data_IF_427719012238
#
_entry.id   IF_427719012238
#
_cell.length_a   1.000
_cell.length_b   1.000
_cell.length_c   1.000
_cell.angle_alpha   90.00
_cell.angle_beta   90.00
_cell.angle_gamma   90.00
#
_symmetry.space_group_name_H-M   'P 1'
#
loop_
_entity.id
_entity.type
_entity.pdbx_description
1 polymer ?
#
# COMPACT_ATOMS: atom_id res chain seq x y z
N UNK A 1 21.81 -8.65 37.85
CA UNK A 1 22.27 -8.09 37.06
C UNK A 1 22.50 -8.83 35.37
N UNK A 2 23.30 -10.00 35.75
CA UNK A 2 23.08 -11.21 34.16
C UNK A 2 21.82 -11.09 33.88
N UNK A 3 20.92 -11.96 34.55
CA UNK A 3 19.66 -12.14 34.27
C UNK A 3 19.09 -11.33 33.49
N UNK A 4 18.73 -10.16 33.53
CA UNK A 4 18.05 -8.68 33.32
C UNK A 4 19.11 -8.47 31.70
N UNK A 5 19.86 -8.47 31.40
CA UNK A 5 20.73 -8.48 29.96
C UNK A 5 20.31 -9.72 29.18
N UNK A 6 20.31 -10.76 29.77
CA UNK A 6 20.05 -11.85 28.63
C UNK A 6 18.88 -12.19 28.33
N UNK A 7 17.49 -11.00 29.60
CA UNK A 7 15.95 -11.16 29.18
C UNK A 7 15.72 -10.46 27.77
N UNK A 8 16.83 -9.16 27.99
CA UNK A 8 16.57 -8.10 27.16
C UNK A 8 17.59 -8.53 25.42
N UNK A 9 18.32 -9.28 25.47
CA UNK A 9 18.91 -9.91 24.47
C UNK A 9 17.94 -10.94 23.63
N UNK A 10 16.99 -11.84 24.65
CA UNK A 10 16.67 -12.93 24.41
C UNK A 10 15.33 -11.71 23.27
N UNK A 11 14.75 -10.63 24.22
CA UNK A 11 13.63 -10.06 23.67
C UNK A 11 13.97 -9.61 22.77
N UNK A 12 14.90 -8.75 22.10
CA UNK A 12 15.54 -8.13 21.09
C UNK A 12 16.05 -8.80 19.87
N UNK A 13 16.33 -9.93 20.16
CA UNK A 13 16.79 -10.85 19.26
C UNK A 13 15.31 -11.70 18.59
N UNK A 14 14.57 -11.99 19.54
CA UNK A 14 13.17 -12.35 18.69
C UNK A 14 12.58 -11.28 18.41
N UNK A 15 12.54 -10.38 18.73
CA UNK A 15 11.69 -8.88 17.57
C UNK A 15 12.69 -8.50 16.40
N UNK A 16 14.39 -8.93 16.40
CA UNK A 16 14.66 -8.66 15.35
C UNK A 16 14.53 -9.65 14.19
N UNK A 17 14.55 -10.85 14.46
CA UNK A 17 14.25 -12.14 13.84
C UNK A 17 12.12 -11.95 13.06
N UNK A 18 11.57 -11.59 13.98
CA UNK A 18 10.46 -10.94 13.36
C UNK A 18 10.41 -10.07 12.24
N UNK A 19 10.99 -9.09 12.63
CA UNK A 19 11.09 -7.45 11.63
C UNK A 19 11.70 -8.53 10.16
N UNK A 20 12.76 -8.99 10.71
CA UNK A 20 13.38 -9.92 9.12
C UNK A 20 12.07 -10.35 8.76
N UNK A 21 11.61 -11.90 9.02
CA UNK A 21 10.60 -12.03 8.16
C UNK A 21 9.31 -11.46 7.49
N UNK A 22 8.83 -10.36 8.69
CA UNK A 22 8.32 -9.13 7.55
C UNK A 22 8.60 -8.77 6.51
N UNK A 23 10.09 -8.26 6.89
CA UNK A 23 10.75 -7.67 5.50
C UNK A 23 11.01 -8.61 4.51
N UNK A 24 11.15 -9.81 4.65
CA UNK A 24 11.31 -11.12 3.18
C UNK A 24 10.03 -11.47 2.87
N UNK A 25 8.80 -11.43 3.67
CA UNK A 25 7.36 -11.28 2.99
C UNK A 25 7.30 -10.52 1.94
N UNK A 26 7.54 -9.20 2.52
CA UNK A 26 7.14 -7.44 1.88
C UNK A 26 8.44 -7.85 0.55
N UNK A 27 9.53 -7.83 0.79
CA UNK A 27 10.36 -8.02 -0.41
C UNK A 27 9.40 -9.27 -1.85
N UNK A 28 9.49 -10.25 -1.14
CA UNK A 28 9.03 -11.27 -1.78
C UNK A 28 7.54 -10.69 -2.87
N UNK A 29 6.51 -10.17 -2.09
CA UNK A 29 5.45 -9.48 -2.59
C UNK A 29 5.61 -8.20 -3.65
N UNK A 30 6.32 -7.30 -3.34
CA UNK A 30 6.90 -6.63 -4.12
C UNK A 30 6.96 -6.84 -5.68
N UNK A 31 7.78 -8.00 -5.37
CA UNK A 31 8.80 -8.48 -6.71
C UNK A 31 7.47 -9.42 -7.54
N UNK A 32 7.07 -9.83 -6.44
CA UNK A 32 5.00 -10.77 -7.50
C UNK A 32 4.66 -9.40 -8.31
N UNK A 33 4.62 -8.39 -7.69
CA UNK A 33 3.68 -6.99 -8.14
C UNK A 33 4.88 -6.30 -9.20
N UNK A 34 5.83 -6.11 -8.86
CA UNK A 34 6.62 -5.47 -10.21
C UNK A 34 6.42 -6.96 -11.26
N UNK A 35 6.86 -7.95 -11.54
CA UNK A 35 6.56 -8.87 -11.63
C UNK A 35 5.33 -8.73 -13.27
N UNK A 36 4.20 -8.83 -12.20
CA UNK A 36 2.94 -8.51 -12.93
C UNK A 36 2.57 -7.24 -13.09
N UNK A 37 3.35 -6.55 -13.14
CA UNK A 37 2.90 -5.00 -13.40
C UNK A 37 4.03 -5.13 -14.94
N UNK A 38 4.89 -5.47 -15.28
CA UNK A 38 5.58 -5.93 -16.36
C UNK A 38 5.51 -6.02 -17.15
N UNK A 39 4.40 -7.44 -17.09
CA UNK A 39 3.56 -8.56 -17.73
C UNK A 39 2.48 -7.68 -18.26
N UNK A 40 1.28 -6.51 -17.31
CA UNK A 40 -0.05 -5.87 -18.21
C UNK A 40 0.54 -4.47 -18.52
N UNK A 41 1.57 -3.66 -18.61
CA UNK A 41 1.66 -2.45 -18.81
C UNK A 41 2.04 -2.59 -20.29
N UNK A 42 2.61 -3.73 -21.17
CA UNK A 42 2.73 -2.99 -22.91
C UNK A 42 1.21 -3.68 -23.13
N UNK A 43 0.11 -4.30 -22.28
CA UNK A 43 -0.59 -4.65 -22.71
C UNK A 43 -2.11 -3.66 -22.54
N UNK A 44 -1.79 -2.87 -21.38
CA UNK A 44 -2.43 -1.96 -21.12
C UNK A 44 -2.21 -0.72 -21.48
N UNK A 45 -0.89 -0.11 -21.84
CA UNK A 45 -0.75 0.76 -22.39
C UNK A 45 -1.51 1.20 -23.59
N UNK A 46 -1.58 2.61 -23.72
CA UNK A 46 -2.63 3.50 -24.58
C UNK A 46 -4.12 2.97 -24.70
N UNK A 47 -4.66 3.37 -23.71
CA UNK A 47 -5.68 2.73 -24.16
C UNK A 47 -6.93 3.35 -25.33
N UNK A 48 -6.59 4.29 -25.63
CA UNK A 48 -7.54 4.82 -26.59
C UNK A 48 -7.06 4.02 -27.68
N UNK A 49 -6.24 2.96 -28.23
CA UNK A 49 -6.15 2.55 -29.61
C UNK A 49 -6.88 1.02 -29.02
N UNK A 50 -7.30 0.49 -27.62
CA UNK A 50 -8.06 -0.59 -27.58
C UNK A 50 -8.97 -0.44 -27.40
N UNK A 51 -9.82 0.65 -26.74
CA UNK A 51 -11.48 0.61 -26.49
C UNK A 51 -11.90 1.28 -27.72
N UNK A 52 -12.73 0.86 -27.68
CA UNK A 52 -13.57 0.91 -29.22
C UNK A 52 -14.75 2.09 -28.69
N UNK A 53 -15.40 1.84 -27.21
CA UNK A 53 -16.35 2.92 -26.94
C UNK A 53 -15.75 2.87 -25.56
N UNK A 54 -16.42 4.32 -24.53
CA UNK A 54 -16.79 4.04 -23.75
C UNK A 54 -17.81 3.92 -23.33
N UNK A 55 -18.23 3.76 -21.84
CA UNK A 55 -19.49 3.43 -20.89
C UNK A 55 -20.45 4.20 -20.92
N UNK A 56 -21.11 4.11 -21.08
CA UNK A 56 -22.42 5.36 -21.40
C UNK A 56 -22.83 5.67 -20.49
N UNK A 57 -23.11 5.23 -19.41
CA UNK A 57 -23.51 5.62 -17.52
C UNK A 57 -22.46 4.92 -16.72
N UNK A 58 -21.42 5.62 -16.99
CA UNK A 58 -20.28 5.68 -15.99
C UNK A 58 -20.47 6.48 -14.77
N UNK A 59 -20.72 5.76 -13.36
CA UNK A 59 -21.30 6.72 -12.00
C UNK A 59 -19.98 8.20 -12.19
N UNK A 60 -20.80 8.95 -11.72
CA UNK A 60 -20.08 9.43 -10.93
C UNK A 60 -19.33 9.65 -9.47
N UNK A 61 -17.56 10.10 -10.28
CA UNK A 61 -16.81 9.35 -9.24
C UNK A 61 -16.75 7.32 -9.21
N UNK A 62 -17.07 6.88 -10.20
CA UNK A 62 -16.88 5.24 -10.35
C UNK A 62 -15.13 5.28 -10.47
N UNK A 63 -14.64 4.34 -9.42
CA UNK A 63 -13.45 3.55 -10.12
C UNK A 63 -13.27 2.79 -10.89
N UNK A 64 -12.12 2.63 -11.14
CA UNK A 64 -11.61 1.96 -12.40
C UNK A 64 -12.39 0.07 -12.27
N UNK A 65 -12.73 -0.11 -10.85
CA UNK A 65 -12.76 -1.62 -10.23
C UNK A 65 -14.15 -1.67 -10.52
N UNK A 66 -14.97 -0.72 -10.16
CA UNK A 66 -16.61 -0.60 -10.07
C UNK A 66 -16.52 -0.54 -11.97
N UNK A 67 -16.17 -0.05 -12.52
CA UNK A 67 -16.10 0.03 -14.19
C UNK A 67 -15.46 -1.43 -14.88
N UNK A 68 -14.36 -1.96 -14.47
CA UNK A 68 -14.12 -3.28 -15.61
C UNK A 68 -15.41 -4.30 -15.74
N UNK A 69 -16.19 -4.63 -14.49
CA UNK A 69 -17.26 -5.88 -14.87
C UNK A 69 -18.11 -5.47 -15.45
N UNK A 70 -18.10 -3.67 -16.10
CA UNK A 70 -19.16 -3.12 -17.15
C UNK A 70 -18.68 -3.52 -17.63
N UNK A 71 -17.46 -3.99 -18.74
CA UNK A 71 -16.78 -4.04 -19.99
C UNK A 71 -17.47 -4.99 -20.38
N UNK A 72 -18.65 -5.06 -21.49
CA UNK A 72 -18.96 -6.19 -21.88
C UNK A 72 -17.97 -6.54 -23.12
N UNK A 73 -17.01 -7.68 -23.67
CA UNK A 73 -16.19 -8.07 -24.64
C UNK A 73 -16.71 -8.05 -25.78
N UNK A 74 -15.81 -7.51 -26.87
CA UNK A 74 -16.15 -7.42 -28.25
C UNK A 74 -17.15 -6.31 -28.17
N UNK A 75 -17.83 -5.51 -27.40
CA UNK A 75 -18.58 -3.94 -27.65
C UNK A 75 -17.58 -2.79 -27.57
N UNK A 76 -17.01 -3.32 -26.11
CA UNK A 76 -16.38 -2.62 -25.23
C UNK A 76 -15.00 -2.18 -25.74
N UNK A 77 -14.32 -3.41 -25.59
CA UNK A 77 -12.90 -3.73 -25.82
C UNK A 77 -12.78 -5.55 -26.21
N UNK A 78 -11.65 -5.73 -26.59
CA UNK A 78 -11.74 -7.54 -26.54
C UNK A 78 -11.70 -8.55 -25.09
N UNK A 79 -11.68 -9.41 -25.24
CA UNK A 79 -12.06 -10.20 -24.12
C UNK A 79 -10.05 -10.16 -23.30
N UNK A 80 -9.40 -10.69 -23.64
CA UNK A 80 -8.19 -10.56 -23.15
C UNK A 80 -7.40 -9.12 -22.52
N UNK A 81 -7.88 -8.19 -23.52
CA UNK A 81 -7.71 -7.00 -22.48
C UNK A 81 -9.06 -6.83 -20.98
N UNK A 82 -9.71 -6.99 -21.04
CA UNK A 82 -10.81 -7.01 -20.22
C UNK A 82 -10.60 -7.80 -18.88
N UNK A 83 -10.09 -9.35 -19.48
CA UNK A 83 -9.00 -10.05 -18.36
C UNK A 83 -7.86 -9.60 -17.96
N UNK A 84 -7.27 -8.60 -18.92
CA UNK A 84 -5.56 -7.99 -18.22
C UNK A 84 -6.31 -6.77 -17.61
N UNK A 85 -7.42 -5.92 -17.46
CA UNK A 85 -8.22 -4.62 -16.55
C UNK A 85 -8.13 -5.51 -15.18
N UNK A 86 -9.24 -6.43 -14.91
CA UNK A 86 -9.09 -7.50 -14.19
C UNK A 86 -8.35 -7.51 -13.03
N UNK A 87 -7.26 -8.42 -14.09
CA UNK A 87 -5.74 -8.72 -13.47
C UNK A 87 -4.97 -7.54 -12.48
N UNK A 88 -5.11 -6.00 -13.24
CA UNK A 88 -4.65 -5.03 -13.08
C UNK A 88 -5.10 -4.62 -11.79
N UNK A 89 -6.79 -4.80 -11.69
CA UNK A 89 -7.46 -3.70 -10.55
C UNK A 89 -7.24 -4.84 -9.75
N UNK A 90 -6.87 -6.27 -9.77
CA UNK A 90 -6.44 -7.25 -8.47
C UNK A 90 -5.23 -6.66 -8.14
N UNK A 91 -4.29 -6.49 -8.99
CA UNK A 91 -3.00 -6.40 -8.36
C UNK A 91 -3.19 -4.49 -7.82
N UNK A 92 -3.80 -4.08 -8.04
CA UNK A 92 -4.17 -2.63 -7.32
C UNK A 92 -3.98 -2.65 -6.14
N UNK A 93 -5.18 -4.00 -5.82
CA UNK A 93 -5.98 -4.49 -4.66
C UNK A 93 -4.54 -5.13 -3.70
N UNK A 94 -3.65 -5.69 -4.15
CA UNK A 94 -2.89 -6.30 -3.65
C UNK A 94 -1.57 -5.40 -2.83
N UNK A 95 -1.53 -4.27 -3.71
CA UNK A 95 -0.54 -3.27 -3.83
C UNK A 95 -1.19 -2.51 -2.27
N UNK A 96 -2.42 -1.95 -2.56
CA UNK A 96 -2.60 -1.73 -1.31
C UNK A 96 -3.11 -2.66 0.05
N UNK A 97 -3.19 -3.64 -0.39
CA UNK A 97 -3.27 -4.37 1.09
C UNK A 97 -1.50 -4.67 1.79
N UNK A 98 -0.91 -4.70 0.87
CA UNK A 98 0.95 -4.53 0.64
C UNK A 98 1.24 -3.32 1.85
N UNK A 99 0.49 -1.92 1.50
CA UNK A 99 0.57 -0.91 2.18
C UNK A 99 0.34 -0.93 3.55
N UNK A 100 -1.21 -1.44 3.61
CA UNK A 100 -1.71 -1.43 5.04
C UNK A 100 -0.73 -2.42 5.94
N UNK A 101 -0.18 -3.65 5.17
CA UNK A 101 0.86 -4.94 6.09
C UNK A 101 1.81 -4.07 6.48
N UNK A 102 2.66 -3.06 5.91
CA UNK A 102 3.77 -2.29 6.22
C UNK A 102 3.51 -1.17 7.37
N UNK A 103 2.38 -0.73 7.40
CA UNK A 103 1.76 0.12 8.73
C UNK A 103 1.55 -0.49 9.83
N UNK A 104 0.70 -1.78 9.79
CA UNK A 104 0.07 -2.48 10.46
C UNK A 104 1.46 -3.41 11.70
N UNK A 105 2.61 -3.61 11.00
CA UNK A 105 3.52 -3.92 11.54
C UNK A 105 4.63 -3.09 12.27
N UNK A 106 4.62 -2.43 11.23
CA UNK A 106 5.57 -0.71 12.02
C UNK A 106 4.57 -0.75 13.31
N UNK A 107 3.18 -0.52 13.59
CA UNK A 107 2.70 -0.15 14.21
C UNK A 107 2.97 -1.39 15.76
N UNK A 108 2.78 -2.48 15.26
CA UNK A 108 3.00 -3.18 16.45
C UNK A 108 4.27 -3.67 16.85
N UNK A 109 5.46 -3.54 16.26
CA UNK A 109 6.70 -3.11 16.61
C UNK A 109 7.04 -1.91 17.57
N UNK A 110 6.34 -1.08 17.22
CA UNK A 110 6.47 0.51 18.01
C UNK A 110 5.61 0.39 19.66
N UNK A 111 4.42 -0.62 18.91
CA UNK A 111 3.50 -0.87 20.76
C UNK A 111 4.55 -1.58 21.33
N UNK A 112 4.70 -2.59 20.68
CA UNK A 112 5.21 -3.94 21.57
C UNK A 112 6.90 -3.16 22.26
N UNK A 113 7.69 -2.39 21.43
CA UNK A 113 9.08 -1.89 22.11
C UNK A 113 8.43 -0.27 23.54
N UNK A 114 7.47 0.08 23.07
CA UNK A 114 7.15 0.92 23.75
C UNK A 114 6.57 0.21 25.16
N UNK A 115 5.70 -1.08 25.09
CA UNK A 115 5.17 -1.74 26.49
C UNK A 115 6.19 -2.26 26.84
N UNK A 116 7.74 -2.83 26.09
CA UNK A 116 8.90 -3.33 26.89
C UNK A 116 9.32 -2.28 27.59
N UNK A 117 9.73 -1.03 26.65
CA UNK A 117 10.30 -0.41 27.90
C UNK A 117 9.63 0.95 29.01
N UNK A 118 7.90 0.13 28.88
CA UNK A 118 7.31 0.65 30.05
C UNK A 118 7.60 -0.65 31.15
N UNK A 119 8.48 -1.55 30.82
CA UNK A 119 7.74 -3.09 31.97
C UNK A 119 9.95 -3.20 32.34
N UNK A 120 10.32 -3.02 31.36
CA UNK A 120 12.21 -2.62 32.12
C UNK A 120 12.54 -1.22 31.95
N UNK A 121 13.47 -1.07 33.01
CA UNK A 121 13.92 0.57 33.07
C UNK A 121 15.13 0.81 31.62
N UNK A 122 15.25 -0.12 30.26
CA UNK A 122 15.76 -0.04 29.24
C UNK A 122 15.57 0.34 28.12
N UNK A 123 15.73 1.94 27.94
CA UNK A 123 14.86 2.57 26.44
C UNK A 123 15.57 1.65 24.98
N UNK A 124 14.51 1.15 24.53
CA UNK A 124 14.72 0.18 23.39
C UNK A 124 14.09 1.19 22.02
N UNK A 125 13.53 1.97 22.24
CA UNK A 125 12.72 2.43 21.32
C UNK A 125 13.39 3.47 20.22
N UNK A 126 14.07 4.31 20.55
CA UNK A 126 14.44 5.05 19.49
C UNK A 126 15.61 4.03 18.30
N UNK A 127 16.38 2.95 19.22
CA UNK A 127 17.36 2.28 18.52
C UNK A 127 16.26 1.11 17.62
N UNK A 128 15.41 1.16 18.14
CA UNK A 128 14.55 -0.40 17.36
C UNK A 128 13.44 0.59 16.14
N UNK A 129 12.98 1.84 16.66
CA UNK A 129 12.49 2.63 15.49
C UNK A 129 13.40 2.56 14.12
N UNK A 130 14.38 3.38 14.86
CA UNK A 130 15.32 3.83 13.70
C UNK A 130 15.75 2.41 12.78
N UNK A 131 15.72 1.28 12.97
CA UNK A 131 16.60 -0.21 12.45
C UNK A 131 15.20 -0.26 11.48
N UNK A 132 13.70 -0.44 12.22
CA UNK A 132 12.99 -0.84 11.56
C UNK A 132 12.45 0.65 10.09
N UNK A 133 12.66 1.72 10.47
CA UNK A 133 12.84 2.97 9.55
C UNK A 133 13.54 3.03 8.47
N UNK A 134 14.89 1.84 8.57
CA UNK A 134 15.78 1.42 7.95
C UNK A 134 15.59 -0.01 6.83
N UNK A 135 14.31 -0.23 6.98
CA UNK A 135 13.89 -1.99 6.93
C UNK A 135 13.25 -1.46 5.49
N UNK A 136 12.84 -2.67 4.11
CA UNK A 136 12.34 -1.92 2.97
C UNK A 136 10.55 -2.24 3.29
N UNK A 137 10.48 -3.10 4.02
CA UNK A 137 9.07 -2.87 4.60
C UNK A 137 8.32 -2.02 4.44
N UNK A 138 9.23 -0.66 5.20
CA UNK A 138 8.86 0.67 5.24
C UNK A 138 9.13 1.50 4.37
N UNK A 139 10.14 1.67 3.81
CA UNK A 139 10.90 2.94 2.77
C UNK A 139 11.25 2.10 1.21
N UNK A 140 10.74 0.97 0.67
CA UNK A 140 10.46 0.69 -0.23
C UNK A 140 10.40 1.51 -1.60
N UNK A 141 11.14 1.76 -2.24
CA UNK A 141 11.26 2.88 -3.45
C UNK A 141 10.54 1.56 -4.22
N UNK A 142 10.88 0.50 -4.59
CA UNK A 142 10.55 -0.29 -5.82
C UNK A 142 8.73 -0.26 -5.66
N UNK A 143 8.05 -0.19 -4.47
CA UNK A 143 6.70 -0.05 -4.19
C UNK A 143 6.23 1.24 -4.54
N UNK A 144 6.83 2.13 -4.40
CA UNK A 144 6.69 3.66 -5.06
C UNK A 144 6.69 3.47 -6.52
N UNK A 145 7.88 3.01 -7.12
CA UNK A 145 8.12 3.19 -8.41
C UNK A 145 6.48 1.83 -9.45
N UNK A 146 6.29 1.03 -9.20
CA UNK A 146 5.25 0.13 -9.01
C UNK A 146 4.12 0.89 -9.03
N UNK A 147 3.83 1.74 -7.87
CA UNK A 147 2.54 2.37 -7.36
C UNK A 147 2.26 3.57 -8.38
N UNK A 148 3.27 4.62 -8.61
CA UNK A 148 3.12 5.60 -9.90
C UNK A 148 3.03 5.22 -11.04
N UNK A 149 3.67 3.71 -11.44
CA UNK A 149 3.45 3.94 -12.92
C UNK A 149 1.82 2.77 -13.06
N UNK A 150 1.40 2.61 -11.75
CA UNK A 150 -0.31 1.88 -11.76
C UNK A 150 -1.23 2.75 -11.78
N UNK A 151 -0.74 3.63 -11.13
CA UNK A 151 -1.21 5.73 -11.15
C UNK A 151 -1.55 5.79 -12.82
N UNK A 152 -0.65 5.81 -13.36
CA UNK A 152 -0.43 6.41 -14.60
C UNK A 152 -1.40 5.39 -15.40
N UNK A 153 -1.21 4.24 -15.61
CA UNK A 153 -2.48 3.31 -16.24
C UNK A 153 -3.81 3.35 -16.32
N UNK A 154 -4.05 3.42 -14.86
CA UNK A 154 -5.23 3.61 -14.23
C UNK A 154 -5.85 4.88 -14.47
N UNK A 155 -5.21 6.34 -14.30
CA UNK A 155 -5.98 7.20 -15.29
C UNK A 155 -5.83 7.74 -16.55
N UNK A 156 -4.50 6.58 -17.62
CA UNK A 156 -5.00 7.03 -18.94
C UNK A 156 -6.60 6.21 -19.13
N UNK A 157 -6.53 4.78 -18.40
CA UNK A 157 -7.66 3.74 -18.50
C UNK A 157 -9.07 4.68 -18.26
N UNK A 158 -8.96 5.02 -17.43
CA UNK A 158 -10.40 6.21 -16.68
C UNK A 158 -10.35 6.85 -17.60
N UNK A 159 -9.87 7.76 -18.08
CA UNK A 159 -10.00 8.88 -18.57
C UNK A 159 -11.02 8.30 -20.53
N UNK A 160 -10.45 7.29 -20.99
CA UNK A 160 -11.04 6.51 -22.01
C UNK A 160 -12.20 6.02 -22.01
N UNK A 161 -12.40 4.76 -20.85
CA UNK A 161 -13.55 4.11 -20.22
C UNK A 161 -14.74 5.21 -20.29
N UNK A 162 -14.48 6.15 -19.12
CA UNK A 162 -15.45 7.04 -18.42
C UNK A 162 -16.13 8.23 -19.70
N UNK A 163 -15.19 8.79 -20.47
CA UNK A 163 -15.19 9.71 -21.36
C UNK A 163 -14.68 10.82 -20.91
N UNK A 164 -14.44 10.98 -19.46
CA UNK A 164 -14.00 12.09 -18.86
C UNK A 164 -12.54 12.59 -18.53
N UNK A 165 -12.49 14.09 -19.10
CA UNK A 165 -11.44 14.35 -18.60
C UNK A 165 -10.60 14.54 -17.70
N UNK A 166 -9.19 13.61 -17.77
CA UNK A 166 -8.48 13.43 -15.94
C UNK A 166 -8.40 14.92 -15.89
N UNK A 167 -9.34 15.39 -14.69
CA UNK A 167 -9.09 16.73 -14.00
C UNK A 167 -7.40 16.24 -13.13
N UNK A 168 -6.77 17.18 -13.41
CA UNK A 168 -5.26 16.93 -12.44
C UNK A 168 -5.82 17.95 -11.54
N UNK A 169 -5.87 17.65 -10.20
CA UNK A 169 -5.56 18.29 -9.11
C UNK A 169 -4.21 17.68 -8.86
N UNK A 170 -3.83 18.93 -9.09
CA UNK A 170 -2.41 19.45 -8.36
C UNK A 170 -2.40 19.05 -7.24
N UNK A 171 -1.77 17.65 -7.46
CA UNK A 171 -1.07 16.82 -5.95
C UNK A 171 -0.08 17.57 -5.67
N UNK A 172 0.14 17.63 -4.10
CA UNK A 172 1.75 17.90 -3.36
C UNK A 172 2.31 17.25 -3.16
N UNK A 173 4.18 18.07 -3.71
CA UNK A 173 4.72 16.71 -4.41
C UNK A 173 5.68 16.20 -3.19
N UNK A 174 5.52 17.43 -2.26
CA UNK A 174 6.64 16.62 -0.65
C UNK A 174 5.47 16.92 0.31
N UNK A 175 6.13 15.76 0.95
CA UNK A 175 5.65 15.91 2.66
C UNK A 175 6.05 16.52 3.34
N UNK A 176 5.17 16.90 4.17
CA UNK A 176 5.52 18.11 5.10
C UNK A 176 5.79 17.51 6.77
N UNK A 177 5.54 15.90 6.51
CA UNK A 177 6.02 15.18 7.93
C UNK A 177 7.62 14.72 7.97
N UNK A 178 7.82 14.52 6.41
CA UNK A 178 9.48 13.84 6.22
C UNK A 178 10.35 15.04 5.53
N UNK A 179 9.45 15.79 4.58
CA UNK A 179 10.08 16.97 3.85
C UNK A 179 10.70 16.90 2.84
N UNK A 180 10.51 15.06 2.73
CA UNK A 180 10.96 14.39 1.21
C UNK A 180 9.97 14.31 0.21
N UNK A 181 9.94 13.94 -0.67
CA UNK A 181 9.66 13.78 -1.92
C UNK A 181 8.33 12.35 -1.44
N UNK A 182 7.05 12.63 -2.14
CA UNK A 182 5.78 12.14 -1.45
C UNK A 182 5.99 10.08 -2.31
N UNK A 183 6.63 9.26 -0.95
CA UNK A 183 6.68 8.11 -1.36
C UNK A 183 5.01 7.26 -0.63
N UNK A 184 4.29 6.82 -1.83
CA UNK A 184 2.90 6.49 -1.90
C UNK A 184 2.39 7.59 -1.20
N UNK A 185 1.65 8.60 -2.00
CA UNK A 185 1.04 10.09 -1.17
C UNK A 185 -0.28 9.20 -0.78
N UNK A 186 -0.63 10.02 0.09
CA UNK A 186 -2.37 9.86 0.82
C UNK A 186 -2.75 10.49 0.41
N UNK A 187 -4.05 11.08 0.15
CA UNK A 187 -4.44 12.93 -0.06
C UNK A 187 -5.66 12.28 0.86
N UNK A 188 -5.44 13.53 1.81
CA UNK A 188 -6.73 13.31 3.18
C UNK A 188 -8.05 14.43 2.83
N UNK A 189 -9.09 14.06 3.31
CA UNK A 189 -10.41 14.78 2.84
C UNK A 189 -10.45 16.27 2.21
N UNK A 190 -9.18 16.85 3.59
CA UNK A 190 -9.31 18.08 3.96
C UNK A 190 -8.39 18.55 2.72
N UNK A 191 -7.96 17.75 1.61
CA UNK A 191 -7.25 17.71 0.57
C UNK A 191 -5.24 17.66 0.47
N UNK A 192 -4.58 17.17 1.82
CA UNK A 192 -3.24 17.47 1.91
C UNK A 192 -2.60 15.91 2.01
N UNK A 193 -1.85 16.65 1.21
CA UNK A 193 -1.31 14.78 0.93
C UNK A 193 0.18 14.87 1.57
N UNK A 194 0.46 13.43 1.99
CA UNK A 194 1.59 12.64 3.06
C UNK A 194 1.91 11.66 2.43
N UNK A 195 2.94 10.76 2.69
CA UNK A 195 3.54 9.72 2.28
C UNK A 195 3.14 8.66 3.00
N UNK A 196 2.53 7.78 2.67
CA UNK A 196 1.40 6.86 3.94
C UNK A 196 2.15 6.56 5.12
N UNK A 197 3.65 6.06 4.97
CA UNK A 197 4.13 5.90 6.20
C UNK A 197 4.10 6.66 7.32
N UNK A 198 4.44 8.17 6.51
CA UNK A 198 4.30 9.36 7.24
C UNK A 198 2.70 9.71 8.36
N UNK A 199 2.12 9.88 7.44
CA UNK A 199 0.38 10.07 7.89
C UNK A 199 -0.36 8.59 8.72
N UNK A 200 -0.06 7.52 8.78
CA UNK A 200 -0.09 6.29 9.07
C UNK A 200 0.24 6.38 10.68
N UNK A 201 1.40 6.95 10.76
CA UNK A 201 2.22 7.15 11.88
C UNK A 201 1.75 7.96 13.12
N UNK A 202 1.71 9.17 12.45
CA UNK A 202 0.94 10.47 13.10
C UNK A 202 -0.14 9.84 13.62
N UNK A 203 -0.80 8.90 12.43
CA UNK A 203 -2.27 8.49 13.51
C UNK A 203 -2.35 7.72 14.29
N UNK A 204 -0.87 7.04 14.42
CA UNK A 204 -0.50 6.20 15.98
C UNK A 204 -0.94 7.40 17.25
N UNK A 205 -1.10 8.61 16.65
CA UNK A 205 -1.32 9.55 17.98
C UNK A 205 -2.80 10.18 18.16
N UNK A 206 -2.92 10.86 17.00
CA UNK A 206 -3.82 11.82 16.77
C UNK A 206 -4.55 11.59 15.01
N UNK A 207 -5.69 11.11 15.17
CA UNK A 207 -6.33 11.04 13.84
C UNK A 207 -7.02 12.53 13.09
N UNK A 208 -6.32 13.30 13.23
CA UNK A 208 -6.38 14.77 12.74
C UNK A 208 -5.24 14.64 11.63
N UNK A 209 -5.40 15.56 10.67
CA UNK A 209 -4.52 15.72 9.94
C UNK A 209 -3.31 17.23 9.86
N UNK A 210 -2.01 16.22 9.78
CA UNK A 210 -1.10 17.36 10.76
C UNK A 210 -0.59 18.71 10.31
N UNK A 211 -1.24 19.14 8.93
CA UNK A 211 -1.48 20.23 8.35
C UNK A 211 -2.53 21.18 8.88
N UNK A 212 -3.47 20.89 8.69
CA UNK A 212 -4.69 21.59 9.16
C UNK A 212 -5.94 21.36 10.19
N UNK A 213 -5.28 20.09 11.33
CA UNK A 213 -6.07 19.77 12.42
C UNK A 213 -7.46 19.46 12.03
N UNK A 214 -7.67 18.87 10.70
CA UNK A 214 -9.23 18.99 10.60
C UNK A 214 -9.01 17.14 10.91
N UNK A 215 -10.48 16.66 11.72
CA UNK A 215 -10.29 15.61 11.34
C UNK A 215 -10.82 15.06 9.99
N UNK A 216 -9.69 13.66 10.15
CA UNK A 216 -10.21 13.06 8.71
C UNK A 216 -9.70 11.21 9.05
N UNK A 217 -10.81 10.65 8.28
CA UNK A 217 -10.75 9.50 8.32
C UNK A 217 -9.94 9.05 7.47
N UNK A 218 -8.56 9.01 7.76
CA UNK A 218 -7.73 8.00 6.75
C UNK A 218 -8.61 6.22 6.95
N UNK A 219 -9.16 6.17 5.43
CA UNK A 219 -9.65 4.69 5.33
C UNK A 219 -8.43 3.79 5.37
N UNK A 220 -8.03 3.37 6.70
CA UNK A 220 -6.84 2.30 6.78
C UNK A 220 -7.82 1.28 6.65
N UNK A 221 -9.22 0.95 6.79
CA UNK A 221 -9.91 0.27 7.63
C UNK A 221 -9.51 -1.01 8.02
N UNK A 222 -8.44 -0.66 8.82
CA UNK A 222 -7.38 -2.15 9.81
C UNK A 222 -8.37 -2.71 10.29
N UNK A 223 -9.96 -2.93 10.61
CA UNK A 223 -10.92 -3.65 11.42
C UNK A 223 -10.98 -5.09 10.87
N UNK A 224 -11.01 -4.96 9.42
CA UNK A 224 -10.68 -6.42 8.71
C UNK A 224 -9.31 -6.86 8.25
N UNK A 225 -8.56 -5.68 7.76
CA UNK A 225 -7.12 -5.76 7.03
C UNK A 225 -6.76 -7.20 8.00
N UNK A 226 -6.77 -7.68 8.79
CA UNK A 226 -5.93 -9.04 9.26
C UNK A 226 -6.70 -9.94 8.54
N UNK A 227 -7.90 -10.53 8.51
CA UNK A 227 -8.93 -11.26 8.13
C UNK A 227 -8.33 -11.20 6.46
N UNK A 228 -8.35 -9.80 5.99
CA UNK A 228 -8.45 -10.03 4.31
C UNK A 228 -7.32 -10.46 4.07
N UNK A 229 -6.00 -10.08 4.65
CA UNK A 229 -5.20 -10.41 4.58
C UNK A 229 -4.75 -12.01 4.50
N UNK A 230 -5.00 -12.55 5.79
CA UNK A 230 -5.39 -13.72 5.85
C UNK A 230 -5.95 -14.69 4.60
N UNK A 231 -6.74 -14.22 3.73
CA UNK A 231 -7.79 -14.59 3.18
C UNK A 231 -6.97 -14.74 1.74
N UNK A 232 -6.45 -13.03 1.69
CA UNK A 232 -5.10 -12.51 -0.04
C UNK A 232 -4.04 -13.49 0.27
N UNK A 233 -3.33 -13.64 1.52
CA UNK A 233 -1.88 -13.82 1.40
C UNK A 233 -1.90 -15.37 1.81
N UNK A 234 -2.23 -15.67 3.31
CA UNK A 234 -2.32 -17.20 3.90
C UNK A 234 -2.64 -18.54 3.12
N UNK A 235 -3.00 -18.27 2.02
CA UNK A 235 -3.50 -19.36 1.14
C UNK A 235 -2.56 -19.78 0.12
N UNK A 236 -1.41 -18.45 -0.01
CA UNK A 236 -0.34 -19.37 -0.90
C UNK A 236 0.67 -19.76 -0.74
N UNK A 237 0.81 -19.63 0.57
CA UNK A 237 2.33 -20.24 1.45
C UNK A 237 2.05 -21.67 1.90
N UNK A 238 0.80 -22.30 2.38
CA UNK A 238 0.19 -23.68 2.35
C UNK A 238 0.63 -24.52 1.63
N UNK A 239 0.19 -23.67 0.60
CA UNK A 239 0.45 -24.86 -1.01
C UNK A 239 1.82 -25.10 -1.46
N UNK A 240 2.90 -24.27 -0.93
CA UNK A 240 4.20 -24.53 -1.17
C UNK A 240 4.98 -25.42 0.04
N UNK A 241 4.06 -25.43 1.32
CA UNK A 241 4.66 -26.54 2.12
C UNK A 241 4.27 -28.12 2.16
N UNK A 242 3.36 -28.11 1.14
CA UNK A 242 2.82 -29.72 0.80
C UNK A 242 2.71 -30.11 -0.71
N UNK A 243 3.98 -29.38 -1.50
CA UNK A 243 4.14 -29.87 -2.80
C UNK A 243 5.99 -30.57 -2.79
#
# INVERSE_FOLDING_TARGET
PVTNARLEGEFLTKLLIQVHHVNDFYIKKEQDQMRLLEKLAPVLHKPETWIIRPIEQAPPGATLEALVPLLVPNTHTTADKVDALHQFVGLCGEMDMLRKFSVLNYMAVTKIVKKHDHLSNVSLKDSVVTFVNSQQFYTSQLLGDIFTQAQSIASEAMAVVSGEAAGSKAAQVQCCICIEKLLMPVTLSCGHSFCYGCIAQSFCYDHNCPLCQRETELDLDLTNVLDDFAATFYNEDLAIQHA
#
